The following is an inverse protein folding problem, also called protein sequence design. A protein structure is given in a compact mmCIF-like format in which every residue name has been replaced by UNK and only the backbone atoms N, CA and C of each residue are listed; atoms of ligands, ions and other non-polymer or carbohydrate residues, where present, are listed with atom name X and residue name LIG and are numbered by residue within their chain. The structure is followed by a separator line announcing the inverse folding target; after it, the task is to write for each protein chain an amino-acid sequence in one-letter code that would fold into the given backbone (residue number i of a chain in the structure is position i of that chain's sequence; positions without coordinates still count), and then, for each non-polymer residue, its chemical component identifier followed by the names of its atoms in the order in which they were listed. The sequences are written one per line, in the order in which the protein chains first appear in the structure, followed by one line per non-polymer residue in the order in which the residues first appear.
data_IF_233872164275
#
_entry.id   IF_233872164275
#
_cell.length_a   1.000
_cell.length_b   1.000
_cell.length_c   1.000
_cell.angle_alpha   90.00
_cell.angle_beta   90.00
_cell.angle_gamma   90.00
#
_symmetry.space_group_name_H-M   'P 1'
#
loop_
_entity.id
_entity.type
_entity.pdbx_description
1 polymer ?
#
# COMPACT_ATOMS: atom_id res chain seq x y z
N UNK A 1 11.65 -13.52 -15.99
CA UNK A 1 11.43 -11.86 -15.65
C UNK A 1 10.86 -11.02 -16.36
N UNK A 2 10.66 -11.49 -17.30
CA UNK A 2 9.75 -10.28 -18.41
C UNK A 2 8.27 -10.59 -17.49
N UNK A 3 7.78 -11.89 -17.12
CA UNK A 3 6.25 -11.59 -16.03
C UNK A 3 6.17 -10.19 -15.15
N UNK A 4 7.31 -10.76 -14.50
CA UNK A 4 7.66 -9.89 -13.32
C UNK A 4 7.17 -8.53 -13.74
N UNK A 5 8.45 -7.84 -14.65
CA UNK A 5 8.65 -6.60 -15.21
C UNK A 5 7.17 -5.95 -15.58
N UNK A 6 6.30 -6.56 -16.74
CA UNK A 6 4.81 -6.71 -16.71
C UNK A 6 3.69 -7.02 -15.52
N UNK A 7 3.81 -7.54 -14.59
CA UNK A 7 2.73 -7.91 -13.65
C UNK A 7 3.19 -6.38 -12.49
N UNK A 8 4.69 -6.09 -12.27
CA UNK A 8 4.57 -4.97 -11.69
C UNK A 8 3.92 -3.49 -12.27
N UNK A 9 4.06 -3.30 -13.42
CA UNK A 9 3.81 -2.06 -13.93
C UNK A 9 2.20 -2.35 -13.97
N UNK A 10 1.56 -3.27 -14.71
CA UNK A 10 -0.16 -3.54 -14.53
C UNK A 10 -0.22 -2.98 -12.75
N UNK A 11 0.24 -3.88 -11.64
CA UNK A 11 -0.10 -3.60 -10.48
C UNK A 11 0.23 -2.00 -10.01
N UNK A 12 1.38 -1.29 -10.52
CA UNK A 12 1.77 -0.47 -10.28
C UNK A 12 0.36 0.68 -10.61
N UNK A 13 0.00 0.77 -11.96
CA UNK A 13 -1.08 1.57 -12.31
C UNK A 13 -2.47 1.20 -11.57
N UNK A 14 -2.85 0.09 -11.20
CA UNK A 14 -3.41 -0.21 -10.65
C UNK A 14 -3.65 0.35 -9.17
N UNK A 15 -2.77 0.41 -8.35
CA UNK A 15 -2.37 0.18 -7.19
C UNK A 15 -2.85 2.59 -7.46
N UNK A 16 -2.25 3.15 -7.77
CA UNK A 16 -2.18 4.37 -8.20
C UNK A 16 -3.85 4.72 -8.53
N UNK A 17 -4.52 3.74 -8.75
CA UNK A 17 -6.49 3.96 -9.13
C UNK A 17 -6.91 3.56 -7.48
N UNK A 18 -6.58 2.24 -7.16
CA UNK A 18 -6.98 2.11 -5.71
C UNK A 18 -6.95 3.19 -4.51
N UNK A 19 -5.68 2.97 -4.44
CA UNK A 19 -5.02 4.25 -3.48
C UNK A 19 -5.69 5.51 -3.69
N UNK A 20 -5.75 5.84 -4.74
CA UNK A 20 -6.61 7.36 -4.94
C UNK A 20 -7.97 7.99 -4.19
N UNK A 21 -8.55 7.20 -3.84
CA UNK A 21 -9.93 6.98 -3.21
C UNK A 21 -9.25 7.32 -1.54
N UNK A 22 -8.75 6.59 -0.65
CA UNK A 22 -8.05 7.02 0.95
C UNK A 22 -7.20 8.10 0.75
N UNK A 23 -6.56 7.99 -0.08
CA UNK A 23 -5.67 9.36 -1.28
C UNK A 23 -6.86 10.74 -0.59
N UNK A 24 -8.06 10.80 -1.15
CA UNK A 24 -8.52 11.72 -0.99
C UNK A 24 -9.26 12.23 0.16
N UNK A 25 -9.99 10.69 0.50
CA UNK A 25 -11.02 10.59 1.90
C UNK A 25 -10.43 10.13 3.35
N UNK A 26 -9.57 9.92 3.36
CA UNK A 26 -8.36 9.36 4.65
C UNK A 26 -7.32 10.30 4.31
N UNK A 27 -6.55 9.86 3.76
CA UNK A 27 -4.85 10.47 4.07
C UNK A 27 -4.86 11.89 3.68
N UNK A 28 -5.46 13.01 2.98
CA UNK A 28 -5.57 14.27 2.60
C UNK A 28 -5.74 14.99 3.89
N UNK A 29 -7.32 14.97 4.77
CA UNK A 29 -7.35 15.84 5.64
C UNK A 29 -6.29 15.09 6.79
N UNK A 30 -6.08 14.01 7.05
CA UNK A 30 -5.00 13.78 8.40
C UNK A 30 -3.91 14.80 7.90
N UNK A 31 -3.31 14.55 6.71
CA UNK A 31 -1.77 15.01 6.67
C UNK A 31 -2.09 16.58 6.92
N UNK A 32 -3.73 17.32 6.44
CA UNK A 32 -4.02 18.50 6.98
C UNK A 32 -3.26 19.28 8.26
N UNK A 33 -4.08 18.03 8.85
CA UNK A 33 -4.35 18.40 10.32
C UNK A 33 -2.84 18.13 11.26
N UNK A 34 -2.00 16.88 10.62
CA UNK A 34 -0.75 17.28 11.04
C UNK A 34 0.31 18.22 10.71
N UNK A 35 -0.07 18.88 9.29
CA UNK A 35 1.09 19.71 9.05
C UNK A 35 0.58 21.00 9.70
N UNK A 36 -0.77 21.32 10.53
CA UNK A 36 -1.31 22.28 11.33
C UNK A 36 -0.39 22.15 12.72
N UNK A 37 -0.22 20.67 12.88
CA UNK A 37 0.63 20.31 14.71
C UNK A 37 1.89 20.66 14.79
N UNK A 38 2.05 20.13 13.60
CA UNK A 38 3.45 20.05 13.18
C UNK A 38 4.09 19.98 12.42
N UNK A 39 4.23 21.75 11.40
CA UNK A 39 4.22 22.13 10.27
C UNK A 39 6.30 22.12 10.34
N UNK A 40 6.36 21.94 10.78
CA UNK A 40 8.22 21.52 10.54
C UNK A 40 8.29 20.72 10.74
N UNK A 41 8.22 19.39 10.54
CA UNK A 41 8.05 17.90 10.26
C UNK A 41 7.21 17.31 9.08
N UNK A 42 5.94 17.90 9.45
CA UNK A 42 4.99 17.52 7.99
C UNK A 42 4.84 18.65 7.11
N UNK A 43 4.97 18.22 5.94
CA UNK A 43 4.91 19.32 5.28
C UNK A 43 3.16 19.50 4.39
N UNK A 44 2.58 21.05 3.96
CA UNK A 44 1.71 20.70 3.83
C UNK A 44 1.11 19.59 2.17
N UNK A 45 2.30 19.55 1.95
CA UNK A 45 2.23 18.78 0.01
C UNK A 45 2.99 17.72 0.45
N UNK A 46 2.40 16.66 0.35
CA UNK A 46 3.56 15.51 0.20
C UNK A 46 4.21 15.51 -0.74
N UNK A 47 5.74 15.31 -0.50
CA UNK A 47 6.75 14.56 -1.53
C UNK A 47 6.47 13.49 -2.17
N UNK A 48 5.94 13.71 -3.73
CA UNK A 48 4.98 12.68 -4.22
C UNK A 48 6.05 11.61 -4.85
N UNK A 49 7.30 12.47 -5.12
CA UNK A 49 9.06 11.78 -5.72
C UNK A 49 8.83 10.61 -4.82
N UNK A 50 9.18 10.56 -3.09
CA UNK A 50 9.55 9.92 -2.59
C UNK A 50 7.90 8.71 -2.22
N UNK A 51 6.73 8.91 -2.15
CA UNK A 51 5.45 8.41 -2.22
C UNK A 51 5.93 7.39 -3.79
N UNK A 52 5.80 8.53 -4.58
CA UNK A 52 6.36 7.29 -6.19
C UNK A 52 7.14 6.03 -6.01
N UNK A 53 8.60 6.66 -6.01
CA UNK A 53 9.49 5.37 -5.41
C UNK A 53 9.19 4.49 -4.20
N UNK A 54 8.33 4.34 -3.16
CA UNK A 54 8.36 3.86 -2.06
C UNK A 54 7.22 2.92 -2.82
N UNK A 55 6.20 3.34 -3.41
CA UNK A 55 4.72 2.32 -3.61
C UNK A 55 5.53 1.49 -5.16
N UNK A 56 6.54 2.05 -6.11
CA UNK A 56 7.08 1.15 -7.08
C UNK A 56 7.98 0.27 -6.77
N UNK A 57 9.02 -0.14 -5.60
CA UNK A 57 9.47 -0.84 -4.64
C UNK A 57 8.21 -1.86 -4.03
N UNK A 58 7.43 -1.37 -3.39
CA UNK A 58 6.45 -1.91 -2.58
C UNK A 58 5.59 -2.88 -3.77
N UNK A 59 5.74 -2.45 -4.59
CA UNK A 59 5.15 -3.53 -6.14
C UNK A 59 5.88 -4.60 -6.44
N UNK A 60 7.41 -3.71 -6.80
CA UNK A 60 8.01 -5.05 -7.12
C UNK A 60 8.61 -5.93 -5.72
N UNK A 61 8.55 -5.61 -4.55
CA UNK A 61 8.45 -6.74 -3.46
C UNK A 61 6.96 -7.56 -3.14
N UNK A 62 5.81 -6.89 -3.34
CA UNK A 62 4.68 -7.85 -3.40
C UNK A 62 4.71 -8.82 -4.39
N UNK A 63 5.07 -8.27 -5.96
CA UNK A 63 5.31 -9.41 -7.15
C UNK A 63 5.85 -10.27 -6.91
N UNK A 64 6.99 -9.96 -6.43
CA UNK A 64 8.43 -10.97 -6.15
C UNK A 64 7.87 -11.89 -5.40
N UNK A 65 7.21 -11.56 -4.07
CA UNK A 65 7.03 -12.48 -2.89
C UNK A 65 5.71 -13.86 -3.52
N UNK A 66 5.01 -12.64 -4.25
CA UNK A 66 3.81 -13.59 -4.59
C UNK A 66 3.94 -14.56 -5.88
N UNK A 67 5.08 -14.21 -6.29
CA UNK A 67 5.87 -14.92 -7.53
C UNK A 67 6.24 -16.53 -7.10
N UNK A 68 7.06 -16.30 -5.97
CA UNK A 68 7.60 -17.31 -5.27
C UNK A 68 7.09 -18.23 -4.37
N UNK A 69 5.47 -17.31 -3.85
CA UNK A 69 4.84 -17.71 -3.45
C UNK A 69 3.98 -18.94 -4.21
N UNK A 70 4.21 -19.08 -5.46
CA UNK A 70 3.43 -19.89 -6.48
C UNK A 70 1.89 -18.98 -7.05
N UNK A 71 1.61 -18.05 -6.31
CA UNK A 71 0.39 -17.20 -6.85
C UNK A 71 0.19 -17.14 -8.50
N UNK A 72 -1.04 -17.68 -8.84
CA UNK A 72 -0.84 -17.61 -10.11
C UNK A 72 -2.41 -17.28 -10.94
N UNK A 73 -3.51 -17.27 -9.51
CA UNK A 73 -4.67 -16.36 -9.74
C UNK A 73 -5.71 -15.62 -9.31
N UNK A 74 -6.50 -14.98 -9.36
CA UNK A 74 -7.27 -13.72 -9.07
C UNK A 74 -7.40 -14.07 -7.37
N UNK A 75 -8.05 -15.00 -6.95
CA UNK A 75 -8.71 -15.70 -5.87
C UNK A 75 -7.19 -15.85 -4.98
N UNK A 76 -6.45 -16.82 -5.17
CA UNK A 76 -5.18 -16.70 -4.34
C UNK A 76 -3.80 -15.75 -3.94
N UNK A 77 -4.38 -14.52 -4.76
CA UNK A 77 -3.63 -13.03 -5.09
C UNK A 77 -4.76 -12.52 -4.27
N UNK A 78 -5.91 -12.43 -4.48
CA UNK A 78 -6.86 -11.53 -3.83
C UNK A 78 -6.30 -11.50 -1.82
N UNK A 79 -6.65 -13.50 -1.48
CA UNK A 79 -6.86 -13.57 -0.57
C UNK A 79 -4.74 -13.28 0.33
N UNK A 80 -4.26 -13.83 -0.60
CA UNK A 80 -2.78 -12.84 -0.24
C UNK A 80 -2.28 -12.08 -0.12
N UNK A 81 -3.24 -11.14 -0.77
CA UNK A 81 -3.06 -9.65 -0.89
C UNK A 81 -3.74 -8.64 0.43
N UNK A 82 -4.84 -9.22 1.18
CA UNK A 82 -5.55 -9.04 1.86
C UNK A 82 -4.68 -9.38 3.47
N UNK A 83 -4.23 -10.57 3.51
CA UNK A 83 -2.85 -11.13 4.23
C UNK A 83 -1.84 -9.77 4.40
N UNK A 84 -0.99 -9.50 2.98
CA UNK A 84 0.24 -9.26 3.07
C UNK A 84 0.11 -7.48 3.64
N UNK A 85 -1.02 -6.60 3.35
CA UNK A 85 -1.33 -5.52 3.47
C UNK A 85 -1.73 -5.44 4.78
N UNK A 86 -2.60 -6.47 5.39
CA UNK A 86 -2.66 -6.08 6.59
C UNK A 86 -1.63 -6.46 7.82
N UNK A 87 -0.63 -7.28 7.67
CA UNK A 87 0.18 -7.59 8.46
C UNK A 87 1.69 -6.31 8.10
N UNK A 88 1.76 -5.87 6.93
CA UNK A 88 2.44 -4.85 6.44
C UNK A 88 2.26 -3.78 7.16
N UNK A 89 1.18 -3.15 7.06
CA UNK A 89 0.49 -2.02 7.30
C UNK A 89 0.39 -1.90 8.80
N UNK A 90 0.42 -3.30 9.54
CA UNK A 90 0.10 -3.26 10.87
C UNK A 90 1.66 -2.67 11.44
N UNK A 91 2.75 -3.89 10.63
CA UNK A 91 4.02 -3.33 11.00
C UNK A 91 4.19 -1.83 10.98
N UNK A 92 3.80 -1.66 10.45
CA UNK A 92 4.23 -0.05 9.92
C UNK A 92 3.70 1.14 10.83
N UNK A 93 2.27 0.98 11.04
CA UNK A 93 1.69 1.95 12.24
C UNK A 93 1.78 1.78 13.37
N UNK A 94 2.14 0.22 13.78
CA UNK A 94 2.55 0.64 15.24
C UNK A 94 3.97 0.66 15.42
N UNK A 95 4.96 0.25 14.82
CA UNK A 95 6.47 0.85 15.03
C UNK A 95 6.12 2.21 14.75
N UNK A 96 5.47 2.97 14.05
CA UNK A 96 5.51 4.67 13.82
C UNK A 96 4.72 4.56 15.18
N UNK A 97 3.66 4.16 15.88
CA UNK A 97 3.19 4.79 17.53
C UNK A 97 3.99 4.49 17.99
N UNK A 98 5.18 3.78 18.40
CA UNK A 98 5.89 3.40 19.20
C UNK A 98 7.45 4.22 19.20
N UNK A 99 7.26 4.84 17.93
CA UNK A 99 8.54 5.61 17.99
C UNK A 99 8.02 7.49 17.80
N UNK A 100 6.44 7.58 17.88
CA UNK A 100 6.26 9.06 17.47
C UNK A 100 4.70 8.94 17.98
N UNK A 101 4.50 10.47 19.18
CA UNK A 101 3.15 10.36 19.53
C UNK A 101 2.02 10.93 18.32
N UNK A 102 2.64 10.97 17.22
CA UNK A 102 1.45 11.76 15.93
C UNK A 102 0.74 10.64 15.58
N UNK A 103 0.66 9.09 15.30
CA UNK A 103 -0.12 8.27 14.88
C UNK A 103 -1.03 8.01 16.26
N UNK A 104 -2.35 8.18 15.73
CA UNK A 104 -3.30 7.78 16.90
C UNK A 104 -3.66 6.02 16.58
N UNK A 105 -4.57 5.59 17.66
CA UNK A 105 -4.91 4.18 17.78
C UNK A 105 -6.07 3.90 16.56
N UNK A 106 -6.61 5.24 16.54
CA UNK A 106 -7.77 5.52 15.80
C UNK A 106 -7.15 5.01 14.26
N UNK A 107 -6.75 5.86 14.21
CA UNK A 107 -5.86 6.45 12.27
C UNK A 107 -5.29 5.19 12.06
N UNK A 108 -4.44 4.11 13.28
CA UNK A 108 -3.53 2.90 12.37
C UNK A 108 -4.72 1.71 12.51
N UNK A 109 -5.61 1.85 13.01
CA UNK A 109 -6.66 0.94 12.80
C UNK A 109 -7.03 1.36 11.45
N UNK A 110 -7.78 1.95 11.24
CA UNK A 110 -8.41 2.55 10.24
C UNK A 110 -7.63 2.12 8.67
N UNK A 111 -6.16 2.90 8.55
CA UNK A 111 -4.93 2.85 7.69
C UNK A 111 -4.98 1.36 7.53
N UNK A 112 -4.80 0.21 8.45
CA UNK A 112 -4.80 -1.33 8.68
C UNK A 112 -6.28 -1.54 7.73
N UNK A 113 -6.63 -1.43 7.98
CA UNK A 113 -8.49 -1.75 7.38
C UNK A 113 -8.22 -1.37 6.27
N UNK A 114 -8.61 -0.31 5.52
CA UNK A 114 -8.51 0.45 4.30
C UNK A 114 -7.09 -0.19 3.58
N UNK A 115 -6.04 -0.53 4.17
CA UNK A 115 -4.68 -1.16 3.67
C UNK A 115 -5.27 -2.71 2.77
N UNK A 116 -5.70 -3.02 3.70
CA UNK A 116 -5.98 -4.59 3.55
C UNK A 116 -7.26 -4.60 2.57
N UNK A 117 -8.37 -4.04 2.10
CA UNK A 117 -9.02 -3.63 0.74
C UNK A 117 -8.45 -3.56 0.15
N UNK A 118 -7.45 -2.54 0.16
CA UNK A 118 -6.47 -2.15 -1.06
C UNK A 118 -5.67 -3.16 -1.09
N UNK A 119 -5.19 -3.71 -0.59
CA UNK A 119 -4.54 -4.81 -0.74
C UNK A 119 -5.30 -6.43 -1.09
N UNK A 120 -6.17 -6.98 -1.24
CA UNK A 120 -7.27 -7.67 -1.77
C UNK A 120 -7.24 -7.20 -3.66
N UNK A 121 -7.11 -6.21 -3.74
CA UNK A 121 -7.50 -5.47 -5.14
C UNK A 121 -5.67 -5.71 -6.13
N UNK A 122 -5.25 -5.34 -5.00
CA UNK A 122 -3.52 -5.52 -5.98
C UNK A 122 -3.12 -6.76 -5.79
N UNK A 123 -3.47 -7.57 -4.81
CA UNK A 123 -3.37 -9.09 -4.54
C UNK A 123 -4.15 -9.88 -5.76
N UNK A 124 -5.01 -9.34 -6.16
CA UNK A 124 -5.96 -9.89 -7.02
C UNK A 124 -5.44 -9.95 -8.65
N UNK A 125 -4.88 -8.29 -8.69
CA UNK A 125 -4.26 -8.18 -9.92
C UNK A 125 -2.83 -8.59 -10.19
N UNK A 126 -2.17 -8.65 -9.01
CA UNK A 126 -0.49 -9.40 -8.86
C UNK A 126 -1.17 -11.04 -9.39
N UNK A 127 -2.23 -11.98 -8.96
CA UNK A 127 -2.46 -13.30 -9.15
C UNK A 127 -2.79 -13.57 -10.52
N UNK A 128 -3.70 -12.57 -11.51
CA UNK A 128 -4.45 -12.40 -12.63
C UNK A 128 -2.75 -12.17 -13.35
N UNK A 129 -2.37 -11.37 -13.17
CA UNK A 129 -0.99 -10.77 -13.81
C UNK A 129 0.19 -12.48 -14.18
N UNK A 130 0.06 -12.73 -13.17
CA UNK A 130 0.89 -13.81 -12.95
C UNK A 130 0.75 -15.43 -13.53
N UNK A 131 -0.54 -15.31 -13.11
CA UNK A 131 -0.89 -16.20 -14.16
C UNK A 131 -1.33 -16.52 -15.44
N UNK A 132 -1.21 -15.02 -15.90
CA UNK A 132 -1.49 -14.99 -17.40
C UNK A 132 -0.26 -14.59 -18.22
N UNK A 133 0.98 -14.49 -17.74
CA UNK A 133 2.11 -14.32 -18.18
C UNK A 133 3.41 -15.44 -17.61
#
# INVERSE_FOLDING_TARGET
MKKIIITVLITFIASIVVSSVPGYFFYAPHQIELSGLFPDAVPPIPDFSYMTLGALFFMIFSVVVFDKMGINNLKSGAIAGIWFALLVFSFFDFTLMGLFNIVTLEFALVDIAVSGVMGCIQGAVIGWSLGKF
#
